data_IF_964296965850
#
_entry.id   IF_964296965850
#
_cell.length_a   1.000
_cell.length_b   1.000
_cell.length_c   1.000
_cell.angle_alpha   90.00
_cell.angle_beta   90.00
_cell.angle_gamma   90.00
#
_symmetry.space_group_name_H-M   'P 1'
#
loop_
_entity.id
_entity.type
_entity.pdbx_description
1 polymer ?
#
# COMPACT_ATOMS: atom_id res chain seq x y z
N UNK A 1 9.07 14.73 13.00
CA UNK A 1 9.33 13.70 13.67
C UNK A 1 8.11 12.55 14.29
N UNK A 2 7.52 13.17 15.40
CA UNK A 2 6.52 12.89 15.71
C UNK A 2 5.33 11.93 14.85
N UNK A 3 5.12 11.94 14.09
CA UNK A 3 4.46 11.31 12.57
C UNK A 3 5.15 10.20 11.95
N UNK A 4 6.62 10.35 11.60
CA UNK A 4 6.71 9.49 11.33
C UNK A 4 7.35 8.63 12.09
N UNK A 5 7.33 8.89 13.03
CA UNK A 5 7.36 7.44 14.82
C UNK A 5 6.29 6.72 14.85
N UNK A 6 5.21 7.67 14.83
CA UNK A 6 3.29 6.93 14.69
C UNK A 6 3.45 5.96 13.56
N UNK A 7 3.62 6.62 12.23
CA UNK A 7 3.84 5.80 11.18
C UNK A 7 4.40 4.50 11.14
N UNK A 8 5.71 4.41 12.05
CA UNK A 8 6.30 3.12 12.46
C UNK A 8 6.09 1.96 13.38
N UNK A 9 5.42 2.95 14.40
CA UNK A 9 4.73 2.09 15.05
C UNK A 9 3.37 1.24 14.52
N UNK A 10 2.63 1.77 13.40
CA UNK A 10 1.64 1.40 13.14
C UNK A 10 1.90 0.42 11.99
N UNK A 11 2.96 0.64 11.27
CA UNK A 11 3.66 -0.21 10.78
C UNK A 11 4.49 -1.69 11.08
N UNK A 12 4.54 -1.53 12.66
CA UNK A 12 5.35 -2.28 13.12
C UNK A 12 4.12 -3.80 13.69
N UNK A 13 2.67 -2.25 14.27
CA UNK A 13 1.50 -3.30 14.40
C UNK A 13 1.22 -4.39 13.07
N UNK A 14 1.11 -3.72 12.19
CA UNK A 14 0.60 -4.23 11.08
C UNK A 14 1.48 -5.36 10.60
N UNK A 15 2.71 -5.39 10.81
CA UNK A 15 3.69 -6.57 10.63
C UNK A 15 3.06 -7.90 11.59
N UNK A 16 2.56 -7.44 12.54
CA UNK A 16 2.29 -8.73 13.63
C UNK A 16 0.78 -9.56 13.62
N UNK A 17 -0.30 -8.41 13.54
CA UNK A 17 -1.24 -8.29 12.94
C UNK A 17 -1.79 -9.56 12.32
N UNK A 18 -1.15 -10.00 11.06
CA UNK A 18 -1.67 -10.99 10.04
C UNK A 18 -0.53 -11.86 9.77
N UNK A 19 -0.93 -13.03 8.91
CA UNK A 19 -1.28 -13.87 10.41
C UNK A 19 -0.36 -14.28 11.31
N UNK A 20 -1.11 -14.03 12.32
CA UNK A 20 -0.59 -14.42 13.60
C UNK A 20 0.17 -15.93 13.30
N UNK A 21 -0.45 -17.06 13.17
CA UNK A 21 0.19 -18.10 13.00
C UNK A 21 1.45 -18.28 12.34
N UNK A 22 1.54 -17.32 11.35
CA UNK A 22 3.05 -17.60 10.18
C UNK A 22 4.07 -16.56 10.86
N UNK A 23 3.63 -15.65 11.08
CA UNK A 23 4.40 -15.10 12.22
C UNK A 23 5.54 -15.83 13.12
N UNK A 24 4.45 -16.87 14.05
CA UNK A 24 4.86 -17.41 14.93
C UNK A 24 5.72 -18.36 14.51
N UNK A 25 5.39 -18.70 13.26
CA UNK A 25 6.11 -20.17 12.77
C UNK A 25 8.12 -19.51 12.66
N UNK A 26 7.33 -18.79 11.50
CA UNK A 26 8.52 -17.98 11.53
C UNK A 26 9.57 -17.55 12.83
N UNK A 27 9.06 -17.31 13.82
CA UNK A 27 10.26 -16.94 14.95
C UNK A 27 10.47 -17.79 15.74
N UNK A 28 9.90 -19.14 15.66
CA UNK A 28 10.16 -20.30 15.82
C UNK A 28 11.09 -21.26 15.12
N UNK A 29 11.34 -20.68 13.80
CA UNK A 29 12.21 -21.43 12.83
C UNK A 29 13.28 -20.47 13.02
N UNK A 30 13.20 -19.28 13.25
CA UNK A 30 14.20 -18.26 13.78
C UNK A 30 15.26 -18.59 14.84
N UNK A 31 14.27 -18.80 16.07
CA UNK A 31 14.79 -19.18 17.05
C UNK A 31 15.66 -20.65 17.25
N UNK A 32 15.33 -21.45 16.59
CA UNK A 32 15.41 -22.54 16.47
C UNK A 32 17.17 -22.50 16.30
N UNK A 33 16.85 -21.80 14.55
CA UNK A 33 18.13 -21.43 13.56
C UNK A 33 19.41 -20.98 14.99
N UNK A 34 18.92 -19.70 15.54
CA UNK A 34 19.88 -19.15 16.21
C UNK A 34 20.18 -20.03 17.50
N UNK A 35 19.59 -20.93 17.86
CA UNK A 35 20.15 -21.89 18.99
C UNK A 35 21.10 -22.55 18.20
N UNK A 36 20.89 -23.43 17.38
CA UNK A 36 22.01 -24.18 16.83
C UNK A 36 23.09 -23.56 16.25
N UNK A 37 23.09 -22.59 15.86
CA UNK A 37 24.52 -21.64 15.35
C UNK A 37 25.15 -21.37 16.85
N UNK A 38 24.48 -21.14 18.01
CA UNK A 38 25.13 -20.92 19.31
C UNK A 38 25.78 -21.65 19.39
N UNK A 39 24.89 -23.24 19.60
CA UNK A 39 25.42 -24.52 20.29
C UNK A 39 26.67 -24.65 18.80
N UNK A 40 26.76 -24.56 18.16
CA UNK A 40 27.62 -25.16 17.13
C UNK A 40 29.07 -23.90 17.47
N UNK A 41 28.85 -22.85 17.51
CA UNK A 41 30.01 -22.05 17.84
C UNK A 41 30.59 -22.43 18.99
N UNK A 42 29.95 -23.18 20.47
CA UNK A 42 30.65 -23.52 21.41
C UNK A 42 32.02 -24.73 21.25
N UNK A 43 31.65 -25.09 19.80
CA UNK A 43 32.02 -27.08 19.84
C UNK A 43 33.36 -26.27 18.78
N UNK A 44 33.83 -25.39 18.45
CA UNK A 44 34.92 -25.41 18.10
C UNK A 44 35.50 -26.39 16.61
N UNK A 45 34.92 -26.12 15.78
CA UNK A 45 34.45 -27.02 14.44
C UNK A 45 34.50 -25.77 12.90
N UNK A 46 35.59 -25.68 12.48
CA UNK A 46 35.85 -24.58 11.66
C UNK A 46 34.48 -24.80 10.31
N UNK A 47 34.47 -26.10 9.84
CA UNK A 47 32.70 -26.28 8.67
C UNK A 47 31.21 -26.06 9.53
N UNK A 48 31.51 -26.19 10.58
CA UNK A 48 30.06 -25.90 11.09
C UNK A 48 29.90 -24.29 11.46
N UNK A 49 30.64 -23.54 11.63
CA UNK A 49 30.91 -22.12 11.61
C UNK A 49 30.29 -21.36 10.32
N UNK A 50 30.29 -22.03 8.73
CA UNK A 50 30.13 -21.98 7.71
C UNK A 50 28.38 -22.51 7.39
N UNK A 51 28.36 -23.26 7.65
CA UNK A 51 27.07 -24.10 7.88
C UNK A 51 25.93 -23.32 9.12
N UNK A 52 26.55 -22.69 10.30
CA UNK A 52 25.99 -21.62 10.90
C UNK A 52 25.41 -20.42 10.16
N UNK A 53 26.80 -19.86 9.49
CA UNK A 53 26.32 -18.97 8.90
C UNK A 53 24.97 -18.59 7.90
N UNK A 54 25.23 -19.55 7.12
CA UNK A 54 24.44 -19.91 5.84
C UNK A 54 23.13 -19.95 6.45
N UNK A 55 22.67 -21.11 7.33
CA UNK A 55 22.16 -21.18 7.95
C UNK A 55 21.05 -19.51 8.72
N UNK A 56 22.17 -18.73 9.22
CA UNK A 56 21.73 -17.35 9.80
C UNK A 56 21.21 -16.23 8.77
N UNK A 57 21.94 -16.08 7.39
CA UNK A 57 21.71 -15.48 6.41
C UNK A 57 20.19 -15.91 5.60
N UNK A 58 19.90 -17.29 5.93
CA UNK A 58 18.65 -17.74 5.51
C UNK A 58 17.11 -17.38 6.34
N UNK A 59 18.05 -17.29 7.64
CA UNK A 59 17.18 -16.87 8.73
C UNK A 59 16.48 -15.66 8.68
N UNK A 60 17.59 -14.39 8.35
CA UNK A 60 17.32 -12.80 7.87
C UNK A 60 16.50 -12.65 6.97
N UNK A 61 17.01 -13.73 5.72
CA UNK A 61 15.83 -13.40 4.52
C UNK A 61 14.58 -13.96 5.20
N UNK A 62 14.69 -15.07 5.47
CA UNK A 62 12.97 -15.27 5.99
C UNK A 62 12.46 -14.54 6.68
N UNK A 63 12.69 -13.75 7.63
CA UNK A 63 12.37 -12.96 8.36
C UNK A 63 11.73 -11.44 7.50
N UNK A 64 12.67 -10.69 6.37
CA UNK A 64 12.61 -9.58 6.16
C UNK A 64 11.83 -10.15 4.94
N UNK A 65 11.61 -11.16 4.43
CA UNK A 65 10.74 -11.20 3.28
C UNK A 65 9.28 -11.70 3.78
N UNK A 66 9.33 -12.73 5.05
CA UNK A 66 8.33 -12.81 4.90
C UNK A 66 7.53 -12.24 6.00
N UNK A 67 8.32 -11.33 7.06
CA UNK A 67 7.54 -10.80 8.02
C UNK A 67 7.56 -8.96 7.26
N UNK A 68 8.85 -8.48 7.20
CA UNK A 68 9.10 -6.86 7.26
C UNK A 68 8.03 -6.73 5.93
N UNK A 69 8.72 -6.97 4.68
CA UNK A 69 8.26 -7.03 3.26
C UNK A 69 6.39 -7.21 2.79
N UNK A 70 5.97 -8.29 3.97
CA UNK A 70 4.96 -8.55 3.58
C UNK A 70 4.07 -7.79 4.48
N UNK A 71 4.35 -6.94 5.85
CA UNK A 71 3.61 -5.67 6.37
C UNK A 71 3.93 -4.46 5.82
N UNK A 72 5.00 -4.04 4.99
CA UNK A 72 5.57 -2.95 4.15
C UNK A 72 4.44 -3.17 3.15
N UNK A 73 4.37 -4.43 1.88
CA UNK A 73 2.77 -4.72 0.88
C UNK A 73 2.00 -4.16 1.68
N UNK A 74 1.25 -5.19 2.17
CA UNK A 74 -0.48 -4.87 2.70
C UNK A 74 -0.42 -3.73 3.72
N UNK A 75 0.37 -2.79 4.34
CA UNK A 75 0.22 -1.33 4.42
C UNK A 75 0.49 -0.36 3.64
N UNK A 76 1.29 -0.76 2.51
CA UNK A 76 1.21 0.38 1.49
C UNK A 76 0.52 -0.06 0.15
N UNK A 77 -0.06 -1.07 0.73
CA UNK A 77 -1.24 -1.53 -0.93
C UNK A 77 -2.15 -0.71 -1.34
N UNK A 78 -2.70 -0.15 -2.48
CA UNK A 78 -4.02 0.07 -2.48
C UNK A 78 -5.37 -0.71 -2.50
N UNK A 79 -5.07 -1.88 -2.26
CA UNK A 79 -6.02 -3.13 -2.09
C UNK A 79 -6.93 -2.71 -0.87
N UNK A 80 -6.66 -2.30 0.45
CA UNK A 80 -7.58 -2.19 1.18
C UNK A 80 -8.46 -1.12 0.69
N UNK A 81 -8.24 -0.23 0.40
CA UNK A 81 -8.63 1.28 -0.15
C UNK A 81 -9.72 1.23 -1.06
N UNK A 82 -9.35 0.10 -2.42
CA UNK A 82 -10.48 -0.48 -3.21
C UNK A 82 -11.15 -0.84 -2.62
N UNK A 83 -11.12 -1.86 -2.08
CA UNK A 83 -12.03 -2.84 -1.46
C UNK A 83 -12.83 -2.34 -0.41
N UNK A 84 -12.17 -1.41 0.59
CA UNK A 84 -13.48 -0.16 1.24
C UNK A 84 -14.14 1.12 -0.10
N UNK A 85 -13.81 1.44 -0.67
CA UNK A 85 -14.44 2.28 -1.70
C UNK A 85 -15.60 1.84 -2.46
N UNK A 86 -15.03 -0.10 -2.80
CA UNK A 86 -16.55 -0.79 -3.48
C UNK A 86 -17.25 -1.33 -2.68
N UNK A 87 -17.13 -1.31 -1.33
CA UNK A 87 -18.26 -1.80 -0.46
C UNK A 87 -19.07 -0.22 0.05
N UNK A 88 -18.66 0.73 0.18
CA UNK A 88 -18.95 2.55 0.95
C UNK A 88 -19.75 2.91 -0.14
N UNK A 89 -19.50 2.88 -1.44
CA UNK A 89 -19.91 3.83 -2.56
C UNK A 89 -20.47 3.36 -3.83
N UNK A 90 -21.23 3.46 -4.76
CA UNK A 90 -22.20 2.59 -6.11
C UNK A 90 -21.16 2.76 -6.47
N UNK A 91 -19.92 2.49 -6.73
CA UNK A 91 -19.00 2.39 -8.19
C UNK A 91 -19.57 1.16 -8.82
N UNK A 92 -19.56 1.73 -10.47
CA UNK A 92 -19.71 0.83 -11.37
C UNK A 92 -18.77 1.23 -12.65
N UNK A 93 -18.75 0.30 -14.06
CA UNK A 93 -18.05 0.66 -14.65
C UNK A 93 -17.57 2.11 -15.52
N UNK A 94 -18.63 2.51 -15.14
CA UNK A 94 -19.35 3.83 -16.26
C UNK A 94 -19.33 5.32 -15.45
N UNK A 95 -18.52 5.53 -14.44
CA UNK A 95 -18.51 6.38 -12.78
C UNK A 95 -17.27 6.62 -12.45
N UNK A 96 -15.84 6.10 -12.89
CA UNK A 96 -15.07 6.18 -11.92
C UNK A 96 -13.74 6.88 -12.87
N UNK A 97 -13.73 7.89 -12.70
CA UNK A 97 -12.57 8.60 -13.36
C UNK A 97 -11.07 9.15 -13.03
N UNK A 98 -10.37 9.75 -13.70
CA UNK A 98 -8.86 9.81 -13.38
C UNK A 98 -8.02 10.60 -14.26
N UNK A 99 -7.39 11.84 -14.02
CA UNK A 99 -6.46 12.39 -15.16
C UNK A 99 -5.96 11.55 -15.93
N UNK A 100 -5.49 11.47 -17.02
CA UNK A 100 -4.53 10.79 -17.66
C UNK A 100 -2.93 12.46 -17.97
N UNK A 101 -3.19 13.23 -17.70
CA UNK A 101 -2.55 14.24 -17.95
C UNK A 101 -1.91 14.44 -16.95
N UNK A 102 -1.87 14.41 -15.85
CA UNK A 102 -1.16 14.14 -14.48
C UNK A 102 -0.14 13.36 -14.18
N UNK A 103 0.96 13.78 -13.82
CA UNK A 103 2.13 12.95 -13.64
C UNK A 103 2.01 11.71 -13.00
N UNK A 104 1.11 11.40 -11.63
CA UNK A 104 0.51 10.37 -10.53
C UNK A 104 -0.56 9.61 -11.53
N UNK A 105 -1.10 9.66 -12.68
CA UNK A 105 -1.77 8.89 -13.22
C UNK A 105 -1.22 7.51 -13.22
N UNK A 106 -0.29 7.26 -13.99
CA UNK A 106 0.52 6.31 -14.05
C UNK A 106 0.83 5.23 -12.75
N UNK A 107 0.58 6.47 -11.54
CA UNK A 107 0.85 5.72 -10.42
C UNK A 107 -0.65 4.95 -9.90
N UNK A 108 -1.57 5.50 -10.09
CA UNK A 108 -2.89 4.61 -9.76
C UNK A 108 -3.07 3.40 -10.63
N UNK A 109 -2.05 2.26 -11.33
CA UNK A 109 -2.35 1.15 -11.80
C UNK A 109 -2.84 0.27 -10.72
N UNK A 110 -1.74 0.40 -9.71
CA UNK A 110 -2.41 -0.70 -9.04
C UNK A 110 -3.81 -0.18 -8.36
N UNK A 111 -4.46 0.73 -8.39
CA UNK A 111 -5.72 0.97 -7.72
C UNK A 111 -6.71 0.70 -8.82
N UNK A 112 -6.28 0.99 -9.98
CA UNK A 112 -7.28 0.50 -11.22
C UNK A 112 -7.25 -0.88 -11.50
N UNK A 113 -6.59 -1.94 -11.01
CA UNK A 113 -6.34 -3.18 -11.43
C UNK A 113 -6.93 -3.37 -10.59
N UNK A 114 -6.63 -3.91 -9.12
CA UNK A 114 -8.54 -3.67 -8.29
C UNK A 114 -9.54 -3.62 -8.15
N UNK A 115 -9.85 -1.95 -8.68
CA UNK A 115 -11.11 -1.84 -9.39
C UNK A 115 -11.54 -2.68 -10.35
N UNK A 116 -10.80 -3.43 -11.36
CA UNK A 116 -11.38 -4.17 -12.01
C UNK A 116 -10.97 -3.51 -13.37
N UNK A 117 -9.92 -2.29 -13.63
CA UNK A 117 -9.41 -2.22 -14.87
C UNK A 117 -10.24 -1.03 -15.41
N UNK A 118 -11.26 -0.24 -14.52
CA UNK A 118 -12.53 0.82 -15.24
C UNK A 118 -12.20 2.28 -15.04
N UNK A 119 -10.81 2.29 -15.36
CA UNK A 119 -10.94 3.73 -15.12
C UNK A 119 -11.35 4.81 -15.92
N UNK A 120 -11.77 5.83 -16.38
CA UNK A 120 -12.47 6.20 -17.51
C UNK A 120 -11.40 7.71 -17.41
N UNK A 121 -10.85 8.67 -18.37
CA UNK A 121 -10.45 9.84 -18.84
C UNK A 121 -11.21 10.79 -18.61
N UNK A 122 -11.10 11.47 -17.36
CA UNK A 122 -11.85 12.92 -16.62
C UNK A 122 -11.56 13.65 -17.67
N UNK A 123 -10.71 14.25 -18.52
CA UNK A 123 -10.27 15.51 -19.21
C UNK A 123 -10.56 15.29 -20.64
N UNK A 124 -10.72 13.83 -21.02
CA UNK A 124 -11.17 13.46 -22.36
C UNK A 124 -12.88 13.25 -22.52
N UNK A 125 -13.60 12.57 -21.81
CA UNK A 125 -14.74 12.22 -21.71
C UNK A 125 -15.55 13.44 -21.24
N UNK A 126 -15.16 14.50 -20.20
CA UNK A 126 -16.04 15.49 -19.75
C UNK A 126 -17.34 14.98 -19.09
N UNK A 127 -17.35 14.23 -17.96
CA UNK A 127 -18.74 13.67 -17.33
C UNK A 127 -19.09 14.62 -17.18
N UNK A 128 -20.55 14.54 -16.70
CA UNK A 128 -21.53 15.43 -15.94
C UNK A 128 -21.44 15.20 -14.17
N UNK A 129 -21.32 13.75 -13.92
CA UNK A 129 -21.26 13.24 -12.10
C UNK A 129 -20.26 11.95 -12.34
N UNK A 130 -19.83 11.46 -11.24
CA UNK A 130 -19.61 10.46 -11.15
C UNK A 130 -18.45 10.88 -9.64
N UNK A 131 -17.34 9.93 -9.78
CA UNK A 131 -16.47 9.50 -8.85
C UNK A 131 -14.89 9.69 -9.20
N UNK A 132 -14.21 10.33 -8.96
CA UNK A 132 -12.73 10.92 -9.03
C UNK A 132 -11.54 10.29 -8.15
N UNK A 133 -11.14 9.52 -8.86
CA UNK A 133 -9.60 9.01 -7.92
C UNK A 133 -8.56 9.79 -8.74
N UNK A 134 -7.55 10.43 -7.64
CA UNK A 134 -6.60 11.52 -7.99
C UNK A 134 -5.57 11.29 -5.83
N UNK A 135 -4.09 11.84 -6.40
CA UNK A 135 -3.37 12.36 -5.18
C UNK A 135 -3.78 13.36 -4.08
N UNK A 136 -3.60 13.51 -3.28
CA UNK A 136 -4.01 15.07 -2.79
C UNK A 136 -3.51 15.78 -2.98
N UNK A 137 -2.07 16.01 -3.81
CA UNK A 137 -1.62 17.20 -4.39
C UNK A 137 -2.13 17.43 -6.15
N UNK A 138 -2.81 16.24 -6.29
CA UNK A 138 -3.18 16.49 -7.90
C UNK A 138 -4.76 17.22 -7.27
N UNK A 139 -5.44 16.83 -6.76
CA UNK A 139 -6.75 17.23 -6.00
C UNK A 139 -6.54 18.71 -6.51
N UNK A 140 -5.19 19.77 -5.39
CA UNK A 140 -5.29 20.65 -5.61
C UNK A 140 -5.21 21.62 -7.29
N UNK A 141 -3.96 20.84 -7.90
CA UNK A 141 -4.19 21.30 -9.19
C UNK A 141 -5.57 20.75 -10.22
N UNK A 142 -6.17 20.12 -9.91
CA UNK A 142 -7.69 19.67 -10.39
C UNK A 142 -8.37 20.72 -10.02
N UNK A 143 -8.86 20.74 -9.09
CA UNK A 143 -9.56 21.93 -8.33
C UNK A 143 -9.21 23.56 -9.09
N UNK A 144 -7.92 23.77 -9.52
CA UNK A 144 -7.39 24.83 -9.93
C UNK A 144 -7.90 25.03 -11.18
N UNK A 145 -7.78 23.75 -12.04
CA UNK A 145 -8.14 23.68 -13.76
C UNK A 145 -9.32 23.39 -13.62
N UNK A 146 -10.33 23.14 -13.24
CA UNK A 146 -11.45 22.43 -13.21
C UNK A 146 -12.69 23.36 -12.28
N UNK A 147 -11.63 23.56 -11.39
CA UNK A 147 -13.00 24.02 -10.23
C UNK A 147 -14.15 25.15 -11.26
N UNK A 148 -14.05 25.83 -11.88
CA UNK A 148 -15.44 26.79 -12.53
C UNK A 148 -16.12 26.06 -13.34
N UNK A 149 -15.94 24.67 -13.62
CA UNK A 149 -16.62 23.92 -14.18
C UNK A 149 -17.55 22.71 -13.44
N UNK A 150 -16.91 22.32 -11.92
CA UNK A 150 -16.94 20.98 -11.94
C UNK A 150 -16.52 21.53 -10.24
N UNK A 151 -18.13 20.89 -9.17
CA UNK A 151 -17.95 21.28 -7.88
C UNK A 151 -17.29 19.64 -7.57
N UNK A 152 -16.15 19.34 -6.73
CA UNK A 152 -15.80 18.25 -6.14
C UNK A 152 -15.72 17.95 -4.48
N UNK A 153 -15.93 17.03 -4.30
CA UNK A 153 -16.47 17.18 -2.56
C UNK A 153 -15.59 15.90 -2.43
N UNK A 154 -14.38 15.73 -1.23
CA UNK A 154 -14.15 14.83 -1.18
C UNK A 154 -14.57 14.08 -0.12
N UNK A 155 -14.73 12.48 -0.10
CA UNK A 155 -15.65 11.58 -0.23
C UNK A 155 -14.71 10.73 1.12
N UNK A 156 -13.79 10.11 1.30
CA UNK A 156 -12.70 9.18 1.69
C UNK A 156 -11.30 9.42 0.83
N UNK A 157 -10.10 8.82 1.84
CA UNK A 157 -8.54 9.03 1.39
C UNK A 157 -7.87 8.04 2.10
N UNK A 158 -7.35 7.10 1.43
CA UNK A 158 -5.93 5.95 2.35
C UNK A 158 -5.79 6.91 3.77
N UNK A 159 -5.35 5.74 4.74
CA UNK A 159 -4.86 6.26 5.74
C UNK A 159 -3.22 6.41 5.68
N UNK A 160 -3.00 5.66 4.65
CA UNK A 160 -1.36 5.56 5.17
C UNK A 160 -1.27 6.00 3.44
N UNK A 161 0.26 6.15 3.38
CA UNK A 161 0.50 6.58 2.09
C UNK A 161 1.16 5.33 1.25
N UNK A 162 0.49 5.43 -0.46
CA UNK A 162 0.36 4.31 -1.36
C UNK A 162 1.87 3.80 -1.87
N UNK A 163 2.42 2.68 -1.68
CA UNK A 163 4.20 2.67 -2.28
C UNK A 163 4.15 3.20 -3.73
N UNK A 164 3.26 2.75 -4.15
CA UNK A 164 2.67 3.26 -5.86
C UNK A 164 3.22 4.42 -5.99
N UNK A 165 2.61 5.82 -5.15
CA UNK A 165 2.12 7.03 -5.58
C UNK A 165 3.30 7.90 -4.66
N UNK A 166 3.84 7.26 -3.86
CA UNK A 166 4.69 7.65 -2.19
C UNK A 166 3.62 8.98 -2.07
N UNK A 167 2.22 8.63 -2.34
CA UNK A 167 1.38 10.02 -1.19
C UNK A 167 0.18 9.49 -0.82
N UNK A 168 -1.07 10.01 -0.43
CA UNK A 168 -2.49 9.13 -0.45
C UNK A 168 -2.81 9.72 -1.09
N UNK A 169 -4.08 8.65 -1.45
CA UNK A 169 -5.06 8.31 -2.32
C UNK A 169 -6.42 9.19 -1.99
N UNK A 170 -7.28 9.94 -2.61
CA UNK A 170 -8.34 10.69 -2.32
C UNK A 170 -9.46 10.12 -3.42
N UNK A 171 -10.65 9.47 -3.16
CA UNK A 171 -12.12 9.73 -3.79
C UNK A 171 -12.73 11.13 -3.31
N UNK A 172 -13.10 11.56 -4.62
CA UNK A 172 -13.59 12.62 -4.41
C UNK A 172 -14.88 12.38 -5.57
N UNK A 173 -16.62 12.65 -4.93
CA UNK A 173 -17.53 12.80 -6.28
C UNK A 173 -17.22 14.18 -6.98
N UNK A 174 -17.92 14.42 -8.07
CA UNK A 174 -17.60 15.76 -8.74
C UNK A 174 -18.99 15.55 -9.15
N UNK A 175 -19.37 16.85 -9.68
CA UNK A 175 -20.71 17.32 -10.44
C UNK A 175 -20.31 18.78 -11.37
N UNK A 176 -20.50 18.43 -12.45
CA UNK A 176 -20.78 19.56 -13.33
C UNK A 176 -21.58 20.50 -12.73
N UNK A 177 -21.13 21.95 -12.88
CA UNK A 177 -22.00 22.93 -12.74
C UNK A 177 -22.52 23.32 -14.20
N UNK A 178 -23.90 23.50 -14.06
CA UNK A 178 -25.14 24.49 -15.22
C UNK A 178 -24.22 25.28 -15.16
#
# INVERSE_FOLDING_TARGET
>A
SRQSTLEMVELVSNMFAYPCGLTICILIVLLAILATVYYQMFKKINIKILYATIALAFAINLLIDGVVMRGIRQGSSARPFAEQVQKEYPLDDMNMYVMNDLKTYANLYGLNFYLGNKFHNFGQEQPVSGFFFCTVKDLETVQKNYGDKYTFSLLTSTKNVIADVRQRIVLCSFLRNE
#
